data_IF_244769915164
#
_entry.id   IF_244769915164
#
_cell.length_a   1.000
_cell.length_b   1.000
_cell.length_c   1.000
_cell.angle_alpha   90.00
_cell.angle_beta   90.00
_cell.angle_gamma   90.00
#
_symmetry.space_group_name_H-M   'P 1'
#
loop_
_entity.id
_entity.type
_entity.pdbx_description
1 polymer ?
#
# COMPACT_ATOMS: atom_id res chain seq x y z
N UNK A 1 -3.21 -6.33 -9.15
CA UNK A 1 -2.24 -5.67 -10.05
C UNK A 1 -1.76 -5.80 -11.14
N UNK A 2 -1.17 -5.32 -11.49
CA UNK A 2 -0.43 -5.02 -13.04
C UNK A 2 0.57 -4.52 -13.15
N UNK A 3 1.47 -4.73 -13.94
CA UNK A 3 2.83 -4.69 -14.03
C UNK A 3 2.99 -4.72 -16.08
N UNK A 4 3.88 -3.55 -16.54
CA UNK A 4 4.12 -3.49 -17.81
C UNK A 4 5.84 -3.04 -17.36
N UNK A 5 6.69 -4.05 -19.00
CA UNK A 5 7.73 -3.52 -19.04
C UNK A 5 8.06 -3.07 -20.89
N UNK A 6 8.89 -2.41 -20.86
CA UNK A 6 9.50 -2.04 -22.77
C UNK A 6 10.62 -1.74 -22.68
N UNK A 7 11.78 -2.17 -23.34
CA UNK A 7 12.78 -2.00 -23.51
C UNK A 7 13.03 -1.49 -25.08
N UNK A 8 13.49 -1.34 -25.41
CA UNK A 8 14.75 -0.50 -27.10
C UNK A 8 16.21 -0.71 -26.79
N UNK A 9 16.45 -1.55 -27.77
CA UNK A 9 17.86 -1.76 -27.86
C UNK A 9 18.37 -1.31 -29.24
N UNK A 10 19.51 -0.64 -29.35
CA UNK A 10 20.19 0.07 -30.93
C UNK A 10 21.58 -0.31 -30.88
N UNK A 11 22.06 -1.09 -31.72
CA UNK A 11 23.78 -0.94 -32.31
C UNK A 11 24.00 0.50 -32.39
N UNK A 12 25.06 0.93 -31.83
CA UNK A 12 25.53 1.83 -32.42
C UNK A 12 27.18 1.88 -33.00
N UNK A 13 27.43 1.09 -34.46
CA UNK A 13 28.42 0.59 -35.09
C UNK A 13 28.18 -0.95 -34.28
N UNK A 14 29.68 -0.79 -34.80
CA UNK A 14 30.54 -2.25 -34.41
C UNK A 14 30.63 -2.79 -33.01
N UNK A 15 30.61 -2.10 -32.09
CA UNK A 15 31.08 -2.32 -30.83
C UNK A 15 30.68 -1.70 -29.76
N UNK A 16 29.17 -1.17 -29.97
CA UNK A 16 28.91 -0.28 -28.61
C UNK A 16 27.14 -0.52 -28.90
N UNK A 17 26.38 -0.60 -27.94
CA UNK A 17 24.69 -1.01 -27.54
C UNK A 17 24.58 -0.19 -26.88
N UNK A 18 23.37 0.58 -27.01
CA UNK A 18 22.66 1.51 -26.62
C UNK A 18 21.07 0.30 -25.90
N UNK A 19 20.87 0.54 -24.64
CA UNK A 19 19.36 -0.06 -24.34
C UNK A 19 18.38 1.23 -23.62
N UNK A 20 17.14 1.47 -23.78
CA UNK A 20 16.74 2.21 -23.29
C UNK A 20 15.53 1.57 -22.91
N UNK A 21 15.29 1.65 -21.40
CA UNK A 21 13.69 0.45 -20.96
C UNK A 21 13.07 1.13 -20.14
N UNK A 22 11.69 0.82 -19.86
CA UNK A 22 10.59 1.44 -18.82
C UNK A 22 9.83 0.44 -18.23
N UNK A 23 9.45 0.70 -17.10
CA UNK A 23 8.92 -0.39 -15.90
C UNK A 23 7.76 0.44 -15.23
N UNK A 24 6.64 0.11 -15.10
CA UNK A 24 5.62 0.45 -14.78
C UNK A 24 4.23 -0.40 -13.75
N UNK A 25 4.25 0.00 -13.00
CA UNK A 25 3.51 -1.19 -12.08
C UNK A 25 2.24 -0.01 -11.54
N UNK A 26 0.69 -0.86 -11.67
CA UNK A 26 -0.36 -0.50 -11.04
C UNK A 26 -0.94 -1.24 -9.76
N UNK A 27 -1.26 -0.97 -8.77
CA UNK A 27 -2.17 -1.25 -7.52
C UNK A 27 -3.26 -0.82 -7.91
N UNK A 28 -4.78 -1.50 -7.95
CA UNK A 28 -5.92 -1.28 -7.46
C UNK A 28 -6.62 -1.85 -6.65
N UNK A 29 -7.78 -1.32 -5.64
CA UNK A 29 -8.54 -1.70 -4.85
C UNK A 29 -7.52 -2.57 -3.99
N UNK A 30 -6.57 -2.14 -3.08
CA UNK A 30 -5.30 -2.37 -1.68
C UNK A 30 -6.18 -2.13 -0.73
N UNK A 31 -6.21 -2.55 0.16
CA UNK A 31 -6.74 -2.61 1.44
C UNK A 31 -5.96 -1.73 2.42
N UNK A 32 -6.89 -0.46 2.54
CA UNK A 32 -6.11 0.55 3.66
C UNK A 32 -7.19 0.20 5.09
N UNK A 33 -6.55 0.15 5.55
CA UNK A 33 -7.05 0.65 7.44
C UNK A 33 -7.11 2.38 7.43
N UNK A 34 -8.47 2.65 7.72
CA UNK A 34 -8.61 3.90 8.54
C UNK A 34 -9.11 4.12 9.93
N UNK A 35 -8.13 4.59 10.82
CA UNK A 35 -8.23 4.41 12.04
C UNK A 35 -9.77 5.77 12.18
N UNK A 36 -10.82 5.20 12.27
CA UNK A 36 -11.45 6.28 12.53
C UNK A 36 -12.31 7.16 13.66
N UNK A 37 -11.41 6.14 14.36
CA UNK A 37 -12.16 6.50 16.44
C UNK A 37 -10.74 7.03 16.96
N UNK A 38 -10.02 7.96 16.15
CA UNK A 38 -8.72 8.45 16.73
C UNK A 38 -9.17 9.75 17.24
N UNK A 39 -8.66 10.19 18.84
CA UNK A 39 -8.92 11.31 19.26
C UNK A 39 -7.88 12.10 19.15
N UNK A 40 -8.80 13.24 18.65
CA UNK A 40 -7.81 14.48 18.26
C UNK A 40 -6.87 14.86 19.39
N UNK A 41 -5.44 15.33 19.08
CA UNK A 41 -4.23 15.84 19.82
C UNK A 41 -5.07 16.93 20.77
N UNK A 42 -5.47 16.74 22.15
CA UNK A 42 -5.50 17.73 23.13
C UNK A 42 -5.41 17.11 24.75
N UNK A 43 -5.86 17.63 25.93
CA UNK A 43 -5.42 17.95 27.36
C UNK A 43 -6.27 16.57 27.38
N UNK A 44 -6.34 15.67 28.55
CA UNK A 44 -7.61 14.89 29.28
C UNK A 44 -6.82 13.38 28.76
N UNK A 45 -8.36 12.36 29.02
CA UNK A 45 -8.25 11.11 28.82
C UNK A 45 -8.45 11.09 27.21
N UNK A 46 -8.40 10.17 27.06
CA UNK A 46 -7.90 9.62 25.63
C UNK A 46 -9.89 9.37 25.33
N UNK A 47 -10.17 8.26 25.87
CA UNK A 47 -11.14 7.84 26.12
C UNK A 47 -13.10 8.60 25.75
N UNK A 48 -12.96 9.86 26.48
CA UNK A 48 -14.00 10.35 26.30
C UNK A 48 -13.97 11.41 24.66
N UNK A 49 -12.72 11.19 24.33
CA UNK A 49 -12.61 12.29 23.36
C UNK A 49 -12.52 11.99 22.21
N UNK A 50 -13.04 10.47 21.98
CA UNK A 50 -12.91 9.32 20.30
C UNK A 50 -14.21 10.08 20.08
N UNK A 51 -14.45 10.22 18.77
CA UNK A 51 -15.87 10.02 17.96
C UNK A 51 -17.16 9.12 18.96
N UNK A 52 -16.74 8.11 18.84
CA UNK A 52 -16.99 6.75 18.99
C UNK A 52 -16.66 6.11 20.39
N UNK A 53 -17.57 6.23 21.02
CA UNK A 53 -17.62 5.67 22.87
C UNK A 53 -18.28 4.37 22.95
N UNK A 54 -19.06 3.82 22.04
CA UNK A 54 -19.75 2.62 21.81
C UNK A 54 -20.30 2.24 21.20
N UNK A 55 -20.01 0.60 20.84
CA UNK A 55 -21.36 -0.15 19.86
C UNK A 55 -21.97 -0.15 20.25
N UNK A 56 -23.12 -0.77 19.55
CA UNK A 56 -24.17 -1.73 20.12
C UNK A 56 -24.73 -2.71 18.72
N UNK A 57 -25.24 -3.68 19.25
CA UNK A 57 -25.92 -4.68 18.53
C UNK A 57 -27.33 -3.79 17.61
N UNK A 58 -26.96 -4.48 16.47
CA UNK A 58 -28.36 -4.14 15.45
C UNK A 58 -30.04 -4.79 16.29
N UNK A 59 -30.40 -3.29 16.07
CA UNK A 59 -31.77 -4.22 16.61
C UNK A 59 -32.76 -5.38 16.25
N UNK A 60 -32.83 -6.22 16.75
CA UNK A 60 -33.48 -7.53 16.49
C UNK A 60 -32.66 -8.85 16.79
N UNK A 61 -31.36 -8.16 16.86
CA UNK A 61 -30.03 -9.26 17.29
C UNK A 61 -30.33 -10.49 18.29
N UNK A 62 -31.08 -11.50 18.01
CA UNK A 62 -31.41 -12.96 18.49
C UNK A 62 -30.10 -13.44 19.47
N UNK A 63 -29.73 -13.63 20.68
CA UNK A 63 -28.87 -14.03 21.57
C UNK A 63 -29.24 -15.60 21.72
N UNK A 64 -28.27 -16.62 21.65
CA UNK A 64 -28.27 -17.71 22.06
C UNK A 64 -28.62 -18.32 23.23
N UNK A 65 -29.72 -19.49 23.41
CA UNK A 65 -30.04 -19.43 24.69
C UNK A 65 -29.00 -19.80 25.74
N UNK A 66 -28.96 -19.43 27.24
CA UNK A 66 -28.11 -19.94 28.14
C UNK A 66 -26.97 -18.79 28.35
N UNK A 67 -26.99 -17.95 27.98
CA UNK A 67 -25.89 -16.90 27.81
C UNK A 67 -26.84 -15.72 28.39
N UNK A 68 -26.58 -15.13 29.72
CA UNK A 68 -26.54 -14.00 30.50
C UNK A 68 -26.17 -12.69 30.02
N UNK A 69 -26.60 -11.66 28.69
CA UNK A 69 -26.23 -10.51 28.19
C UNK A 69 -25.91 -9.40 29.33
N UNK A 70 -25.20 -8.80 29.88
CA UNK A 70 -25.15 -7.71 30.80
C UNK A 70 -25.86 -6.03 29.88
N UNK A 71 -25.12 -5.83 28.75
CA UNK A 71 -25.39 -4.82 28.12
C UNK A 71 -25.47 -5.19 26.63
N UNK A 72 -26.32 -4.74 25.99
CA UNK A 72 -26.23 -4.64 24.47
C UNK A 72 -25.33 -3.43 23.55
N UNK A 73 -25.02 -2.47 24.66
CA UNK A 73 -24.23 -1.71 24.45
C UNK A 73 -23.26 -1.60 25.37
N UNK A 74 -21.91 -1.66 24.53
CA UNK A 74 -20.68 -1.78 24.97
C UNK A 74 -19.52 -0.90 24.72
N UNK A 75 -18.60 -0.58 25.45
CA UNK A 75 -17.13 1.10 25.28
C UNK A 75 -16.81 0.36 24.23
N UNK A 76 -16.14 1.02 23.45
CA UNK A 76 -15.14 0.89 22.21
C UNK A 76 -13.81 1.72 22.34
N UNK A 77 -12.71 1.30 21.70
CA UNK A 77 -11.72 2.18 21.43
C UNK A 77 -11.02 2.27 20.64
N UNK A 78 -10.45 1.56 19.83
CA UNK A 78 -9.41 2.05 18.69
C UNK A 78 -10.65 1.18 17.48
N UNK A 79 -11.39 1.93 16.68
CA UNK A 79 -12.32 1.00 15.12
C UNK A 79 -11.23 1.79 14.50
N UNK A 80 -11.34 0.31 13.44
CA UNK A 80 -10.56 0.79 11.70
C UNK A 80 -11.80 0.41 10.58
N UNK A 81 -11.24 1.05 10.36
CA UNK A 81 -12.72 0.89 9.01
C UNK A 81 -11.40 0.29 8.27
N UNK A 82 -11.80 -1.01 7.29
CA UNK A 82 -10.98 -1.95 6.53
C UNK A 82 -11.64 -1.25 4.75
N UNK A 83 -10.91 -1.03 4.27
CA UNK A 83 -11.45 -0.73 2.67
C UNK A 83 -10.65 -1.18 1.70
N UNK A 84 -11.20 -1.18 0.70
CA UNK A 84 -10.76 -1.96 -0.63
C UNK A 84 -10.63 -0.51 -1.68
N UNK A 85 -10.25 0.72 -1.15
CA UNK A 85 -9.70 1.92 -1.61
C UNK A 85 -8.80 2.50 -1.92
N UNK A 86 -7.38 1.72 -1.39
CA UNK A 86 -6.26 2.34 -1.63
C UNK A 86 -5.92 1.95 -3.59
N UNK A 87 -4.97 2.40 -4.02
CA UNK A 87 -4.11 2.58 -5.25
C UNK A 87 -2.81 3.31 -5.20
N UNK A 88 -1.64 1.87 -5.99
CA UNK A 88 -0.47 2.75 -5.96
C UNK A 88 0.32 2.49 -7.46
N UNK A 89 1.17 3.42 -7.84
CA UNK A 89 1.88 3.39 -9.14
C UNK A 89 3.45 3.29 -9.08
N UNK A 90 3.88 2.84 -9.80
CA UNK A 90 5.57 2.99 -9.68
C UNK A 90 5.61 3.16 -11.35
N UNK A 91 6.68 4.11 -11.69
CA UNK A 91 7.28 4.43 -13.58
C UNK A 91 8.50 4.30 -13.05
N UNK A 92 9.01 3.77 -13.73
CA UNK A 92 11.00 4.14 -13.35
C UNK A 92 11.44 3.47 -14.94
N UNK A 93 12.05 4.55 -15.57
CA UNK A 93 12.88 4.35 -16.66
C UNK A 93 14.65 3.83 -16.83
N UNK A 94 15.13 3.08 -17.41
CA UNK A 94 16.86 3.47 -17.20
C UNK A 94 17.33 3.36 -18.60
N UNK A 95 18.71 3.60 -18.61
CA UNK A 95 19.44 3.45 -19.94
C UNK A 95 20.50 2.91 -19.35
N UNK A 96 20.94 1.93 -20.48
CA UNK A 96 22.27 1.09 -20.56
C UNK A 96 23.16 1.25 -21.44
N UNK A 97 24.26 1.75 -21.66
CA UNK A 97 25.55 1.33 -22.42
C UNK A 97 26.56 0.60 -22.44
N UNK A 98 26.57 -0.33 -23.27
CA UNK A 98 27.51 -1.45 -23.31
C UNK A 98 28.81 -1.39 -24.47
N UNK A 99 29.61 -1.26 -24.38
CA UNK A 99 30.79 -0.93 -25.21
C UNK A 99 31.70 -2.24 -25.43
N UNK A 100 31.80 -3.59 -26.32
CA UNK A 100 32.61 -4.15 -26.12
C UNK A 100 34.20 -3.71 -26.55
N UNK A 101 35.20 -4.03 -24.98
CA UNK A 101 36.48 -3.32 -25.22
C UNK A 101 37.13 -4.55 -26.63
N UNK A 102 38.19 -3.69 -27.37
CA UNK A 102 38.78 -4.23 -28.59
C UNK A 102 40.21 -3.55 -28.86
N UNK A 103 40.97 -3.11 -27.52
CA UNK A 103 42.45 -2.62 -27.88
C UNK A 103 43.15 -2.55 -26.69
N UNK A 104 43.11 -4.02 -26.23
CA UNK A 104 43.67 -4.33 -24.93
C UNK A 104 44.90 -3.72 -24.35
N UNK A 105 44.11 -3.48 -23.17
CA UNK A 105 45.26 -2.93 -22.48
C UNK A 105 45.81 -4.45 -21.67
N UNK A 106 47.23 -4.40 -22.54
CA UNK A 106 48.49 -5.19 -21.77
C UNK A 106 49.83 -4.57 -21.22
N UNK A 107 49.60 -4.91 -20.02
CA UNK A 107 50.66 -4.16 -19.24
C UNK A 107 51.58 -5.08 -19.02
N UNK A 108 52.82 -5.13 -19.72
CA UNK A 108 54.21 -6.01 -19.58
C UNK A 108 55.02 -5.43 -18.56
#
# INVERSE_FOLDING_TARGET
MQQWSASLQKSLGHATVLEIGYHGDRGFHLQRAHLINNALPAPGPIQPRRPYKTASFVDGTVFPPGITIASTTFPVSTVNLLENSARSWYDAGYVNIRRRYSNGLSLL
#
